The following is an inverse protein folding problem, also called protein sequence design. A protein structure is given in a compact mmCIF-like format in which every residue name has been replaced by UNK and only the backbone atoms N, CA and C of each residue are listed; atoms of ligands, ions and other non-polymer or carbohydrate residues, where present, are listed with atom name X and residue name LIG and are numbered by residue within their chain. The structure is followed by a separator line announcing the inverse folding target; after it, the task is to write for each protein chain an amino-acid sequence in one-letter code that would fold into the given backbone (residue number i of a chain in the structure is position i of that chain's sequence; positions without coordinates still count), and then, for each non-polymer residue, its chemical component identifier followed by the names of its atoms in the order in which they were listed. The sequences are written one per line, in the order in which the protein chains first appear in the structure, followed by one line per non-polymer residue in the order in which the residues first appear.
data_IF_019922380391
#
_entry.id   IF_019922380391
#
_cell.length_a   1.000
_cell.length_b   1.000
_cell.length_c   1.000
_cell.angle_alpha   90.00
_cell.angle_beta   90.00
_cell.angle_gamma   90.00
#
_symmetry.space_group_name_H-M   'P 1'
#
loop_
_entity.id
_entity.type
_entity.pdbx_description
1 polymer ?
#
# COMPACT_ATOMS: atom_id res chain seq x y z
N UNK A 1 3.63 12.64 -23.98
CA UNK A 1 4.35 12.00 -22.75
C UNK A 1 3.17 11.64 -22.09
N UNK A 2 2.79 10.49 -21.44
CA UNK A 2 1.71 9.93 -20.50
C UNK A 2 2.34 9.68 -19.08
N UNK A 3 1.44 10.07 -18.04
CA UNK A 3 1.42 9.70 -16.85
C UNK A 3 1.19 8.29 -16.54
N UNK A 4 2.29 7.63 -15.54
CA UNK A 4 1.52 6.51 -15.30
C UNK A 4 1.12 6.50 -13.52
N UNK A 5 -0.03 5.86 -13.53
CA UNK A 5 -0.22 6.55 -11.95
C UNK A 5 0.03 4.80 -11.25
N UNK A 6 0.76 4.79 -10.37
CA UNK A 6 1.14 3.57 -9.81
C UNK A 6 0.57 3.12 -8.47
N UNK A 7 -0.53 2.58 -8.34
CA UNK A 7 -1.08 2.76 -6.47
C UNK A 7 0.20 1.93 -5.65
N UNK A 8 -0.08 2.82 -4.11
CA UNK A 8 0.53 2.60 -3.19
C UNK A 8 -0.04 1.27 -2.13
N UNK A 9 0.67 0.64 -1.70
CA UNK A 9 0.65 -0.44 -0.89
C UNK A 9 1.45 -0.01 0.76
N UNK A 10 1.26 0.49 1.58
CA UNK A 10 2.43 1.08 2.83
C UNK A 10 1.63 -0.66 3.89
N UNK A 11 2.90 -1.30 3.96
CA UNK A 11 3.10 -2.57 5.00
C UNK A 11 3.61 -2.04 6.34
N UNK A 12 2.57 -2.86 7.32
CA UNK A 12 3.14 -2.76 8.72
C UNK A 12 2.22 -4.06 9.82
N UNK A 13 3.15 -4.61 10.36
CA UNK A 13 2.65 -5.94 10.63
C UNK A 13 2.23 -6.93 9.61
N UNK A 14 2.63 -6.81 8.84
CA UNK A 14 1.30 -7.37 7.83
C UNK A 14 0.68 -7.49 7.16
N UNK A 15 -0.20 -5.89 7.51
CA UNK A 15 -1.51 -5.09 7.01
C UNK A 15 -1.27 -3.99 6.00
N UNK A 16 -1.49 -3.87 5.50
CA UNK A 16 -2.26 -2.74 4.41
C UNK A 16 -2.24 -1.34 5.07
N UNK A 17 -1.43 -0.72 5.41
CA UNK A 17 -2.01 0.96 6.54
C UNK A 17 -1.88 1.94 5.46
N UNK A 18 -2.45 2.98 6.70
CA UNK A 18 -1.70 4.28 5.74
C UNK A 18 -1.57 5.12 7.29
N UNK A 19 0.04 5.83 7.50
CA UNK A 19 0.46 6.88 8.26
C UNK A 19 -0.30 8.09 8.13
N UNK A 20 -1.06 8.90 9.28
CA UNK A 20 -1.31 10.15 8.83
C UNK A 20 0.11 11.15 9.23
N UNK A 21 0.81 11.79 7.81
CA UNK A 21 2.01 12.41 7.48
C UNK A 21 3.40 11.32 8.90
N UNK A 22 3.46 10.45 8.26
CA UNK A 22 4.59 9.38 8.53
C UNK A 22 4.51 9.08 10.00
N UNK A 23 2.98 9.32 10.96
CA UNK A 23 3.17 9.19 12.28
C UNK A 23 2.48 7.95 12.65
N UNK A 24 3.19 7.03 13.24
CA UNK A 24 2.79 5.67 13.84
C UNK A 24 1.61 5.31 14.95
N UNK A 25 1.55 6.30 15.18
CA UNK A 25 0.27 6.71 16.60
C UNK A 25 -1.09 6.97 15.77
N UNK A 26 -1.18 7.44 14.63
CA UNK A 26 -2.27 8.06 13.68
C UNK A 26 -1.95 6.90 12.18
N UNK A 27 -1.95 5.71 12.85
CA UNK A 27 -2.31 4.48 11.72
C UNK A 27 -3.78 4.01 11.38
N UNK A 28 -4.24 3.94 9.89
CA UNK A 28 -5.23 3.85 9.76
C UNK A 28 -5.14 2.25 9.08
N UNK A 29 -5.78 1.31 9.43
CA UNK A 29 -6.13 -0.01 8.39
C UNK A 29 -6.88 -0.33 7.54
N UNK A 30 -6.48 -0.19 6.57
CA UNK A 30 -7.28 -0.65 5.34
C UNK A 30 -7.67 -1.97 4.74
N UNK A 31 -6.72 -3.01 4.77
CA UNK A 31 -7.04 -4.58 4.65
C UNK A 31 -5.84 -5.17 5.72
N UNK A 32 -6.11 -6.53 6.16
CA UNK A 32 -5.48 -7.37 7.02
C UNK A 32 -4.74 -8.29 5.54
N UNK A 33 -4.87 -8.11 4.29
CA UNK A 33 -4.15 -8.89 3.28
C UNK A 33 -3.90 -8.08 2.53
N UNK A 34 -2.02 -7.85 2.33
CA UNK A 34 -1.42 -7.31 1.28
C UNK A 34 -1.86 -8.00 0.16
N UNK A 35 -1.48 -9.34 -0.19
CA UNK A 35 -1.95 -9.67 -1.63
C UNK A 35 -3.04 -9.37 -1.67
N UNK A 36 -4.09 -9.71 -1.03
CA UNK A 36 -5.60 -9.64 -1.75
C UNK A 36 -5.47 -8.21 -2.36
N UNK A 37 -5.21 -7.45 -1.58
CA UNK A 37 -4.72 -6.15 -2.18
C UNK A 37 -3.85 -5.49 -3.59
N UNK A 38 -3.20 -6.25 -3.36
CA UNK A 38 -2.48 -5.92 -4.78
C UNK A 38 -2.54 -6.58 -5.76
N UNK A 39 -3.30 -7.98 -6.33
CA UNK A 39 -4.57 -8.24 -6.84
C UNK A 39 -5.30 -7.59 -7.28
N UNK A 40 -6.26 -6.97 -6.46
CA UNK A 40 -7.13 -5.77 -6.44
C UNK A 40 -6.60 -4.84 -7.63
N UNK A 41 -5.63 -4.36 -7.13
CA UNK A 41 -4.87 -3.49 -8.23
C UNK A 41 -4.62 -3.92 -9.29
N UNK A 42 -4.12 -5.05 -9.50
CA UNK A 42 -3.84 -5.57 -10.91
C UNK A 42 -5.01 -5.98 -11.56
N UNK A 43 -6.43 -6.59 -11.05
CA UNK A 43 -7.75 -6.53 -11.73
C UNK A 43 -8.11 -5.28 -12.10
N UNK A 44 -7.85 -4.15 -11.39
CA UNK A 44 -8.29 -2.60 -11.78
C UNK A 44 -7.33 -2.11 -13.09
N UNK A 45 -6.25 -2.92 -13.91
CA UNK A 45 -5.67 -2.39 -14.77
C UNK A 45 -3.95 -2.01 -14.02
N UNK A 46 -3.61 -1.86 -13.07
CA UNK A 46 -2.67 -1.45 -12.46
C UNK A 46 -1.19 -2.45 -12.67
N UNK A 47 -0.37 -1.89 -13.90
CA UNK A 47 0.85 -2.76 -14.02
C UNK A 47 1.85 -3.02 -13.16
N UNK A 48 1.87 -1.79 -11.81
CA UNK A 48 3.02 -1.68 -11.17
C UNK A 48 2.54 -1.50 -9.97
N UNK A 49 3.10 -1.47 -8.94
CA UNK A 49 2.53 -1.87 -7.11
C UNK A 49 3.71 -0.60 -6.92
N UNK A 50 3.45 0.38 -5.87
CA UNK A 50 4.58 0.72 -5.24
C UNK A 50 4.84 0.36 -3.54
N UNK A 51 5.61 -0.61 -3.16
CA UNK A 51 5.53 -1.47 -1.77
C UNK A 51 6.26 -0.52 -1.11
N UNK A 52 6.10 -0.03 0.29
CA UNK A 52 6.78 0.39 1.05
C UNK A 52 6.60 -0.76 2.59
N UNK A 53 7.57 -1.33 2.94
CA UNK A 53 7.67 -2.29 4.30
C UNK A 53 7.99 -1.24 5.38
N UNK A 54 7.22 -1.12 6.00
CA UNK A 54 7.04 0.05 7.34
C UNK A 54 7.88 -0.63 9.04
N UNK A 55 8.22 -2.04 8.61
CA UNK A 55 8.88 -3.03 9.51
C UNK A 55 9.75 -2.69 9.90
N UNK A 56 10.43 -2.78 8.17
CA UNK A 56 12.16 -2.54 8.58
C UNK A 56 12.38 -0.69 8.08
N UNK A 57 11.43 0.06 8.48
CA UNK A 57 11.78 1.52 8.35
C UNK A 57 12.19 2.36 9.55
#
# INVERSE_FOLDING_TARGET
MTITIIPAIDILGGKVVRLERGDYSKVTVYSGDPVKTAEKWFSKGAERLHVVDLDGA
#
